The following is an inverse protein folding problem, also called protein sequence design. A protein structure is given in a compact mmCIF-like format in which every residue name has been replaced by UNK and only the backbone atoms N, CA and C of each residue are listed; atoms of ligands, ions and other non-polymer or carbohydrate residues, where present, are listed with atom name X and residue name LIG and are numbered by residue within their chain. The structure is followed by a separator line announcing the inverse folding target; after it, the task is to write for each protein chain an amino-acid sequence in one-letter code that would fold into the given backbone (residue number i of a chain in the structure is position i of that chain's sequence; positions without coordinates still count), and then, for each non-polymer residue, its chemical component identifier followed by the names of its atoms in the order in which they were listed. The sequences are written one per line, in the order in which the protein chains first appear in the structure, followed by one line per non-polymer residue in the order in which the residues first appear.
data_IF_581187636137
#
_entry.id   IF_581187636137
#
_cell.length_a   1.000
_cell.length_b   1.000
_cell.length_c   1.000
_cell.angle_alpha   90.00
_cell.angle_beta   90.00
_cell.angle_gamma   90.00
#
_symmetry.space_group_name_H-M   'P 1'
#
loop_
_entity.id
_entity.type
_entity.pdbx_description
1 polymer ?
#
# COMPACT_ATOMS: atom_id res chain seq x y z
N UNK A 1 -0.30 -15.31 -0.09
CA UNK A 1 0.57 -13.89 0.49
C UNK A 1 1.79 -13.71 -0.21
N UNK A 2 1.41 -12.47 -1.14
CA UNK A 2 2.96 -12.29 -2.12
C UNK A 2 3.57 -10.52 -1.49
N UNK A 3 4.81 -10.94 -2.05
CA UNK A 3 5.73 -9.76 -1.14
C UNK A 3 6.35 -9.64 -2.43
N UNK A 4 6.65 -8.61 -3.29
CA UNK A 4 7.92 -8.33 -4.17
C UNK A 4 8.49 -6.79 -3.92
N UNK A 5 9.54 -7.06 -4.45
CA UNK A 5 10.29 -5.70 -4.60
C UNK A 5 10.83 -5.67 -5.72
N UNK A 6 10.81 -4.32 -5.98
CA UNK A 6 11.38 -3.61 -7.05
C UNK A 6 12.03 -3.60 -7.67
N UNK A 7 12.58 -2.32 -8.72
CA UNK A 7 13.50 -1.32 -8.55
C UNK A 7 15.53 -1.90 -8.12
N UNK A 8 15.87 -0.32 -7.73
CA UNK A 8 17.31 -0.30 -7.52
C UNK A 8 17.59 -0.93 -5.68
N UNK A 9 18.65 -0.29 -5.45
CA UNK A 9 19.00 -0.38 -3.89
C UNK A 9 18.54 0.70 -3.15
N UNK A 10 17.47 1.11 -3.50
CA UNK A 10 17.31 2.38 -2.88
C UNK A 10 15.85 2.28 -1.53
N UNK A 11 16.23 2.88 -0.33
CA UNK A 11 15.41 2.51 0.60
C UNK A 11 14.14 3.04 0.66
N UNK A 12 13.97 4.18 -0.45
CA UNK A 12 12.10 4.87 -0.44
C UNK A 12 11.95 4.32 -1.56
N UNK A 13 11.01 4.91 -1.78
CA UNK A 13 10.24 4.88 -3.35
C UNK A 13 8.67 4.72 -3.40
N UNK A 14 7.73 4.31 -3.97
CA UNK A 14 6.36 3.79 -3.87
C UNK A 14 5.96 2.50 -3.76
N UNK A 15 4.97 2.15 -3.28
CA UNK A 15 4.34 0.97 -3.11
C UNK A 15 2.70 0.86 -3.42
N UNK A 16 2.54 -0.79 -3.80
CA UNK A 16 1.05 -1.03 -3.68
C UNK A 16 0.75 -1.97 -2.50
N UNK A 17 -0.18 -1.92 -2.48
CA UNK A 17 -0.85 -3.05 -1.23
C UNK A 17 -2.52 -3.62 -2.07
N UNK A 18 -2.70 -4.82 -1.76
CA UNK A 18 -3.79 -5.40 -1.98
C UNK A 18 -4.03 -5.78 -0.79
N UNK A 19 -5.42 -5.27 -0.33
CA UNK A 19 -6.43 -5.99 0.71
C UNK A 19 -7.37 -6.91 0.47
N UNK A 20 -7.60 -7.84 0.77
CA UNK A 20 -8.91 -8.51 0.94
C UNK A 20 -9.14 -8.51 2.25
N UNK A 21 -11.38 -8.21 1.64
CA UNK A 21 -12.21 -7.89 2.28
C UNK A 21 -13.06 -8.93 2.87
N UNK A 22 -13.03 -9.30 4.13
CA UNK A 22 -14.23 -10.28 4.20
C UNK A 22 -15.65 -9.70 4.39
N UNK A 23 -16.56 -9.55 3.73
CA UNK A 23 -17.64 -8.73 3.15
C UNK A 23 -17.76 -7.49 3.08
N UNK A 24 -18.88 -6.94 3.32
CA UNK A 24 -19.01 -5.54 3.80
C UNK A 24 -18.69 -4.56 4.24
N UNK A 25 -18.06 -3.85 4.06
CA UNK A 25 -17.74 -2.89 5.17
C UNK A 25 -17.57 -1.41 4.63
N UNK A 26 -18.31 -1.14 6.30
CA UNK A 26 -18.59 0.36 6.24
C UNK A 26 -17.80 1.54 7.20
N UNK A 27 -16.83 2.37 7.05
CA UNK A 27 -16.02 3.04 7.63
C UNK A 27 -16.36 3.85 6.91
N UNK A 28 -15.19 5.67 7.72
CA UNK A 28 -15.08 6.52 7.96
C UNK A 28 -13.48 6.79 7.28
N UNK A 29 -13.31 7.03 6.41
CA UNK A 29 -11.67 7.22 6.23
C UNK A 29 -10.89 8.81 7.08
N UNK A 30 -11.11 8.83 8.14
CA UNK A 30 -10.68 10.23 9.54
C UNK A 30 -11.86 11.19 8.96
N UNK A 31 -10.97 12.54 9.13
CA UNK A 31 -12.17 13.66 8.24
C UNK A 31 -12.33 13.59 6.96
N UNK A 32 -11.83 12.49 5.99
CA UNK A 32 -12.05 12.94 4.56
C UNK A 32 -13.46 12.78 4.21
N UNK A 33 -14.00 13.73 3.43
CA UNK A 33 -15.18 14.38 2.99
C UNK A 33 -16.42 14.39 4.36
N UNK A 34 -15.87 15.55 5.71
CA UNK A 34 -16.60 15.80 7.24
C UNK A 34 -16.94 13.99 7.87
N UNK A 35 -15.84 13.45 7.27
CA UNK A 35 -15.93 12.10 7.79
C UNK A 35 -17.05 11.42 7.55
N UNK A 36 -17.62 11.38 5.85
CA UNK A 36 -18.65 10.81 5.64
C UNK A 36 -18.26 8.76 5.50
N UNK A 37 -19.05 8.20 5.38
CA UNK A 37 -18.69 6.68 5.38
C UNK A 37 -19.26 6.69 4.77
N UNK A 38 -18.16 5.41 4.03
CA UNK A 38 -18.30 4.74 2.56
C UNK A 38 -18.38 3.28 3.23
N UNK A 39 -19.63 2.90 2.37
CA UNK A 39 -19.61 1.01 2.01
C UNK A 39 -18.53 0.85 0.87
N UNK A 40 -17.92 -0.33 1.34
CA UNK A 40 -16.63 -1.42 0.32
C UNK A 40 -17.58 -2.31 0.53
N UNK A 41 -17.76 -2.70 -0.73
CA UNK A 41 -18.67 -4.77 -1.64
C UNK A 41 -17.72 -4.74 -2.65
N UNK A 42 -16.16 -4.52 -2.48
CA UNK A 42 -15.36 -5.14 -3.05
C UNK A 42 -14.94 -6.92 -2.51
N UNK A 43 -14.72 -7.67 -3.27
CA UNK A 43 -13.49 -8.83 -3.09
C UNK A 43 -11.86 -8.35 -2.44
N UNK A 44 -11.61 -6.96 -2.86
CA UNK A 44 -10.73 -6.54 -2.52
C UNK A 44 -10.35 -5.14 -2.61
N UNK A 45 -9.38 -4.15 -1.97
CA UNK A 45 -9.38 -3.23 -2.72
C UNK A 45 -7.31 -2.67 -2.83
N UNK A 46 -7.11 -2.12 -4.02
CA UNK A 46 -5.69 -1.58 -4.59
C UNK A 46 -5.72 -0.67 -3.60
N UNK A 47 -4.28 -0.11 -3.09
CA UNK A 47 -4.37 1.33 -2.13
C UNK A 47 -2.38 1.34 -2.93
N UNK A 48 -2.09 2.56 -3.34
CA UNK A 48 -0.88 3.22 -3.76
C UNK A 48 -0.22 4.22 -2.74
N UNK A 49 0.89 3.88 -3.29
CA UNK A 49 1.27 4.84 -1.68
C UNK A 49 2.77 5.32 -2.14
N UNK A 50 3.29 6.25 -1.14
CA UNK A 50 5.12 6.08 -1.50
C UNK A 50 5.54 6.63 -0.14
N UNK A 51 6.63 6.69 -0.29
CA UNK A 51 7.48 6.46 1.37
C UNK A 51 8.65 7.04 0.88
N UNK A 52 8.98 8.80 0.90
CA UNK A 52 10.22 9.26 0.60
C UNK A 52 10.97 9.45 1.86
N UNK A 53 11.77 9.71 2.48
CA UNK A 53 12.76 10.19 3.25
C UNK A 53 13.92 10.95 2.68
N UNK A 54 14.75 11.56 3.68
CA UNK A 54 15.88 11.70 3.81
C UNK A 54 16.82 11.51 4.64
N UNK A 55 18.47 11.16 4.37
CA UNK A 55 19.07 10.56 5.27
C UNK A 55 19.32 9.14 4.68
N UNK A 56 20.95 8.86 4.42
CA UNK A 56 21.67 7.29 4.13
C UNK A 56 21.65 6.46 4.99
N UNK A 57 20.69 6.33 6.39
CA UNK A 57 20.33 5.72 6.75
C UNK A 57 19.15 5.03 6.94
N UNK A 58 18.50 5.81 6.38
CA UNK A 58 16.99 5.75 6.72
C UNK A 58 16.22 4.39 5.85
N UNK A 59 15.49 3.53 6.07
CA UNK A 59 14.55 2.99 5.63
C UNK A 59 13.24 3.60 5.48
N UNK A 60 12.52 4.64 4.89
CA UNK A 60 11.29 4.75 4.89
C UNK A 60 9.99 3.95 4.72
N UNK A 61 10.87 3.19 3.07
CA UNK A 61 9.72 2.11 2.63
C UNK A 61 9.76 1.06 3.14
N UNK A 62 10.08 0.70 3.92
CA UNK A 62 10.30 -0.81 4.85
C UNK A 62 9.67 -0.22 6.16
N UNK A 63 9.66 1.04 6.98
CA UNK A 63 8.82 1.05 7.96
C UNK A 63 7.73 1.64 7.57
N UNK A 64 6.88 2.34 6.19
CA UNK A 64 5.62 2.39 5.61
C UNK A 64 5.00 1.40 5.53
N UNK A 65 5.52 0.28 4.69
CA UNK A 65 5.03 -1.25 4.71
C UNK A 65 4.54 -1.59 6.19
N UNK A 66 5.46 -1.96 6.92
CA UNK A 66 5.62 -2.74 7.96
C UNK A 66 4.44 -1.98 9.07
N UNK A 67 4.52 -1.03 9.06
CA UNK A 67 3.28 -0.18 9.90
C UNK A 67 2.15 -0.48 8.73
N UNK A 68 1.53 -0.54 7.57
CA UNK A 68 0.09 -0.49 7.32
C UNK A 68 0.30 -2.30 7.57
N UNK A 69 0.96 -3.08 7.54
CA UNK A 69 0.94 -4.47 8.08
C UNK A 69 0.52 -4.26 9.62
N UNK A 70 0.36 -3.87 10.41
CA UNK A 70 0.61 -3.06 12.10
C UNK A 70 -1.02 -2.39 11.92
N UNK A 71 -1.66 -2.95 12.95
CA UNK A 71 -3.32 -2.73 13.53
C UNK A 71 -2.90 -1.71 14.95
N UNK A 72 -3.57 -1.05 15.46
CA UNK A 72 -3.79 -0.24 16.54
C UNK A 72 -4.29 -0.93 17.28
N UNK A 73 -4.52 -0.34 18.98
CA UNK A 73 -5.13 -0.61 19.99
C UNK A 73 -4.78 -2.01 20.36
N UNK A 74 -3.51 -2.60 20.17
CA UNK A 74 -3.08 -4.18 20.71
C UNK A 74 -4.09 -5.20 19.62
N UNK A 75 -4.59 -5.11 18.37
CA UNK A 75 -5.30 -5.60 17.79
C UNK A 75 -4.02 -6.75 16.72
N UNK A 76 -4.38 -7.58 16.36
CA UNK A 76 -3.16 -8.76 15.94
C UNK A 76 -3.21 -7.88 14.65
N UNK A 77 -1.85 -7.92 13.95
CA UNK A 77 -1.11 -7.41 13.14
C UNK A 77 -1.59 -8.21 11.66
N UNK A 78 -1.67 -7.75 10.70
CA UNK A 78 -2.13 -8.46 9.49
C UNK A 78 -0.98 -10.17 9.17
N UNK A 79 -1.46 -11.27 8.84
CA UNK A 79 -0.50 -12.54 8.66
C UNK A 79 1.05 -11.77 7.81
N UNK A 80 0.83 -11.27 7.00
CA UNK A 80 1.93 -10.80 5.94
C UNK A 80 2.61 -9.87 6.87
N UNK A 81 2.56 -9.23 8.09
CA UNK A 81 3.79 -8.58 8.11
C UNK A 81 5.35 -9.33 8.81
N UNK A 82 5.04 -10.82 9.19
CA UNK A 82 6.53 -11.54 9.51
C UNK A 82 6.90 -11.40 8.07
N UNK A 83 6.54 -12.28 7.13
CA UNK A 83 7.16 -12.32 6.03
C UNK A 83 7.55 -11.11 5.41
N UNK A 84 6.77 -9.94 5.50
CA UNK A 84 7.53 -8.51 5.00
C UNK A 84 9.07 -8.56 5.70
N UNK A 85 8.97 -8.34 7.08
CA UNK A 85 10.12 -8.24 7.58
C UNK A 85 11.26 -8.92 6.94
N UNK A 86 11.10 -10.33 7.52
CA UNK A 86 11.92 -11.14 6.94
C UNK A 86 12.13 -11.07 5.31
N UNK A 87 11.55 -10.64 4.12
CA UNK A 87 11.75 -10.38 2.79
C UNK A 87 12.39 -8.83 2.80
N UNK A 88 12.05 -7.85 3.62
CA UNK A 88 12.69 -6.55 3.40
C UNK A 88 14.27 -6.88 4.15
N UNK A 89 14.45 -7.48 4.80
CA UNK A 89 15.44 -7.67 5.73
C UNK A 89 16.50 -8.55 4.54
N UNK A 90 16.43 -9.70 4.16
CA UNK A 90 16.77 -10.26 3.01
C UNK A 90 17.37 -9.31 1.58
N UNK A 91 16.12 -8.59 1.27
CA UNK A 91 16.42 -7.79 0.18
C UNK A 91 17.02 -6.46 0.30
N UNK A 92 17.62 -5.97 1.16
CA UNK A 92 18.54 -5.12 1.80
C UNK A 92 17.48 -3.64 2.01
N UNK A 93 15.97 -3.58 2.00
CA UNK A 93 15.22 -2.70 2.12
C UNK A 93 14.98 -2.18 3.19
N UNK A 94 15.66 -3.06 4.57
CA UNK A 94 15.08 -3.12 5.88
C UNK A 94 16.57 -3.81 6.43
N UNK A 95 16.95 -2.57 7.64
CA UNK A 95 18.45 -3.50 7.85
C UNK A 95 18.28 -4.33 8.91
N UNK A 96 19.44 -5.29 9.49
CA UNK A 96 19.09 -6.16 10.04
C UNK A 96 18.61 -5.92 11.51
N UNK A 97 17.90 -6.48 12.28
CA UNK A 97 17.17 -6.08 13.55
C UNK A 97 16.22 -5.39 13.43
N UNK A 98 15.80 -5.03 12.27
CA UNK A 98 14.65 -3.86 11.79
C UNK A 98 13.24 -4.70 12.71
N UNK A 99 12.43 -3.56 13.47
CA UNK A 99 10.93 -4.07 14.29
C UNK A 99 10.00 -3.32 13.81
N UNK A 100 9.08 -3.54 13.67
CA UNK A 100 8.10 -2.90 13.86
C UNK A 100 7.77 -2.07 14.67
N UNK A 101 7.03 -1.17 14.40
CA UNK A 101 6.33 0.09 15.55
C UNK A 101 5.74 -0.72 16.58
N UNK A 102 6.10 0.05 17.94
CA UNK A 102 5.46 -0.41 19.52
C UNK A 102 3.93 0.21 19.07
N UNK A 103 3.61 1.05 18.09
CA UNK A 103 2.01 1.43 18.30
C UNK A 103 1.79 2.58 17.29
N UNK A 104 0.13 2.02 16.72
CA UNK A 104 0.14 2.42 15.33
C UNK A 104 -1.04 3.56 16.01
N UNK A 105 -0.77 4.90 15.78
CA UNK A 105 -2.05 6.41 15.11
C UNK A 105 -2.30 6.28 13.69
N UNK A 106 -3.75 5.98 13.31
CA UNK A 106 -4.22 6.18 12.45
C UNK A 106 -3.98 7.56 11.28
N UNK A 107 -3.15 8.12 10.49
CA UNK A 107 -2.93 9.17 9.68
C UNK A 107 -3.08 9.12 8.35
N UNK A 108 -3.05 7.90 8.02
CA UNK A 108 -3.35 7.45 6.07
C UNK A 108 -4.93 7.23 6.33
N UNK A 109 -5.38 7.72 5.33
CA UNK A 109 -6.47 7.04 4.75
C UNK A 109 -6.65 5.36 4.72
N UNK A 110 -5.65 4.99 4.09
CA UNK A 110 -5.94 3.52 4.04
C UNK A 110 -5.28 2.47 5.74
N UNK A 111 -5.08 3.43 6.69
CA UNK A 111 -4.55 2.79 7.98
C UNK A 111 -6.55 2.72 8.81
N UNK A 112 -7.40 3.22 8.08
CA UNK A 112 -8.70 3.04 8.86
C UNK A 112 -8.92 2.09 8.24
N UNK A 113 -8.58 1.59 7.09
CA UNK A 113 -9.37 0.28 6.67
C UNK A 113 -8.45 -1.09 6.68
N UNK A 114 -7.35 -0.66 6.98
CA UNK A 114 -6.13 -1.58 7.38
C UNK A 114 -6.02 -1.57 9.07
N UNK A 115 -7.24 -0.86 9.43
CA UNK A 115 -6.88 -1.35 10.99
C UNK A 115 -8.50 -2.49 11.20
N UNK A 116 -9.34 -2.76 10.82
CA UNK A 116 -10.64 -3.20 10.26
C UNK A 116 -10.17 -4.63 10.43
N UNK A 117 -10.87 -5.56 11.13
CA UNK A 117 -10.70 -7.18 11.04
C UNK A 117 -11.01 -7.82 10.24
N UNK A 118 -11.82 -7.55 9.19
CA UNK A 118 -12.60 -7.84 8.10
C UNK A 118 -11.60 -7.32 6.73
N UNK A 119 -10.46 -6.52 7.10
CA UNK A 119 -9.53 -6.44 5.98
C UNK A 119 -8.62 -6.99 6.86
N UNK A 120 -7.21 -7.78 4.78
CA UNK A 120 -6.05 -8.03 5.19
C UNK A 120 -5.49 -8.09 3.92
N UNK A 121 -4.70 -8.06 4.42
CA UNK A 121 -3.22 -7.20 3.89
C UNK A 121 -2.52 -8.31 3.35
N UNK A 122 -3.07 -8.79 1.60
CA UNK A 122 -2.17 -10.22 1.66
C UNK A 122 -0.99 -9.89 0.55
N UNK A 123 -1.27 -8.65 -0.41
CA UNK A 123 -0.30 -8.35 -1.36
C UNK A 123 0.46 -7.59 -1.57
N UNK A 124 1.74 -7.07 -1.61
CA UNK A 124 2.53 -5.65 -1.06
C UNK A 124 3.55 -5.86 -2.35
N UNK A 125 3.51 -4.87 -3.58
CA UNK A 125 4.58 -4.73 -4.32
C UNK A 125 5.54 -3.32 -3.11
N UNK A 126 6.93 -3.56 -3.37
CA UNK A 126 7.66 -2.69 -2.59
C UNK A 126 8.65 -2.42 -3.79
N UNK A 127 8.22 -1.01 -4.41
CA UNK A 127 9.05 -0.04 -5.50
C UNK A 127 10.23 1.02 -4.97
N UNK A 128 11.10 0.30 -5.07
CA UNK A 128 12.34 1.26 -4.90
C UNK A 128 12.98 1.76 -6.02
N UNK A 129 12.85 2.73 -5.32
CA UNK A 129 13.07 4.48 -6.55
C UNK A 129 13.38 5.65 -5.65
N UNK A 130 14.37 6.50 -6.67
CA UNK A 130 14.17 7.78 -5.05
C UNK A 130 12.84 8.82 -6.12
N UNK A 131 12.39 8.27 -7.37
CA UNK A 131 11.51 8.92 -8.18
C UNK A 131 10.09 8.69 -7.66
N UNK A 132 9.18 9.70 -7.64
CA UNK A 132 7.78 9.89 -7.29
C UNK A 132 6.89 9.08 -8.49
N UNK A 133 7.03 7.61 -8.16
CA UNK A 133 6.14 6.70 -8.98
C UNK A 133 4.43 7.09 -9.20
N UNK A 134 3.99 7.24 -7.22
CA UNK A 134 2.84 7.15 -7.42
C UNK A 134 1.43 7.48 -8.43
N UNK A 135 1.85 8.84 -9.11
CA UNK A 135 0.67 8.88 -9.72
C UNK A 135 0.54 8.36 -11.15
N UNK A 136 1.81 8.02 -12.06
CA UNK A 136 2.03 6.98 -12.90
C UNK A 136 1.71 6.12 -12.52
N UNK A 137 1.75 4.93 -11.76
CA UNK A 137 0.86 3.85 -11.47
C UNK A 137 -0.89 3.99 -10.48
N UNK A 138 -0.82 5.22 -10.28
CA UNK A 138 -2.62 5.18 -9.66
C UNK A 138 -3.10 5.60 -10.79
N UNK A 139 -2.43 6.08 -12.05
CA UNK A 139 -3.31 6.50 -13.47
C UNK A 139 -3.03 5.51 -13.82
N UNK A 140 -2.36 4.16 -14.25
CA UNK A 140 -2.04 2.85 -14.61
C UNK A 140 -3.58 2.44 -13.79
N UNK A 141 -3.61 2.06 -12.75
CA UNK A 141 -4.53 1.50 -11.57
C UNK A 141 -5.64 1.50 -12.31
N UNK A 142 -6.33 2.87 -12.50
CA UNK A 142 -7.71 4.05 -12.67
C UNK A 142 -7.87 3.01 -13.89
N UNK A 143 -6.76 3.13 -15.12
CA UNK A 143 -7.54 2.52 -16.05
C UNK A 143 -7.69 0.82 -16.64
N UNK A 144 -7.34 -0.24 -15.67
CA UNK A 144 -7.78 -1.35 -15.31
C UNK A 144 -9.24 -1.48 -15.18
N UNK A 145 -9.72 -2.42 -16.07
CA UNK A 145 -10.92 -2.64 -16.00
C UNK A 145 -11.65 -3.71 -14.44
N UNK A 146 -10.41 -4.09 -13.49
CA UNK A 146 -10.42 -4.78 -12.86
C UNK A 146 -10.60 -3.74 -11.65
N UNK A 147 -10.36 -2.56 -11.66
CA UNK A 147 -10.42 -1.33 -10.55
C UNK A 147 -11.96 -0.54 -10.99
N UNK A 148 -12.44 -0.06 -9.60
CA UNK A 148 -13.45 0.63 -9.70
C UNK A 148 -12.73 1.78 -8.42
N UNK A 149 -12.82 3.25 -9.07
CA UNK A 149 -12.53 4.09 -8.07
C UNK A 149 -13.48 4.29 -7.04
N UNK A 150 -13.45 4.35 -5.70
CA UNK A 150 -14.09 3.93 -4.51
C UNK A 150 -14.74 5.83 -4.09
N UNK A 151 -13.88 6.58 -4.00
CA UNK A 151 -14.13 8.24 -4.13
C UNK A 151 -12.97 8.74 -4.63
N UNK A 152 -13.33 9.96 -5.40
CA UNK A 152 -11.87 11.19 -5.91
C UNK A 152 -11.86 11.38 -4.66
N UNK A 153 -10.07 11.34 -4.54
CA UNK A 153 -9.89 12.32 -3.51
C UNK A 153 -9.01 11.49 -2.85
N UNK A 154 -9.69 9.76 -2.66
CA UNK A 154 -8.90 9.53 -1.32
C UNK A 154 -7.75 8.75 -1.44
N UNK A 155 -7.02 9.36 -0.37
CA UNK A 155 -5.66 8.78 -0.21
C UNK A 155 -4.82 9.64 -0.91
N UNK A 156 -5.05 10.77 -1.89
CA UNK A 156 -4.32 11.42 -2.83
C UNK A 156 -4.40 12.83 -2.36
N UNK A 157 -4.21 13.08 -1.37
CA UNK A 157 -4.45 14.67 -0.77
C UNK A 157 -3.36 15.38 -1.45
N UNK A 158 -2.57 14.79 -2.18
CA UNK A 158 -1.25 16.06 -3.31
C UNK A 158 -1.61 16.02 -4.73
N UNK A 159 -2.70 15.47 -5.02
CA UNK A 159 -2.89 15.29 -6.77
C UNK A 159 -4.67 16.09 -6.63
N UNK A 160 -4.95 16.87 -7.25
CA UNK A 160 -6.46 17.56 -7.40
C UNK A 160 -7.52 16.56 -7.96
N UNK A 161 -6.96 15.72 -8.73
CA UNK A 161 -7.91 14.92 -9.26
C UNK A 161 -8.18 13.02 -9.57
N UNK A 162 -6.84 13.07 -9.01
CA UNK A 162 -6.38 11.18 -8.12
C UNK A 162 -7.19 10.70 -7.43
N UNK A 163 -7.24 9.48 -7.14
CA UNK A 163 -7.23 8.65 -5.85
C UNK A 163 -6.45 7.59 -6.05
N UNK A 164 -5.86 7.26 -4.53
CA UNK A 164 -5.05 6.46 -4.18
C UNK A 164 -5.67 5.12 -3.70
N UNK A 165 -7.01 4.59 -3.60
CA UNK A 165 -7.59 3.56 -2.97
C UNK A 165 -8.86 3.55 -4.31
N UNK A 166 -8.42 1.98 -4.75
CA UNK A 166 -9.58 1.43 -6.04
C UNK A 166 -10.42 0.44 -5.15
N UNK A 167 -11.52 -0.18 -5.44
CA UNK A 167 -12.81 -1.55 -5.34
C UNK A 167 -11.11 -2.34 -6.10
N UNK A 168 -11.71 -3.88 -6.00
CA UNK A 168 -10.85 -4.52 -6.66
C UNK A 168 -11.82 -5.91 -7.16
N UNK A 169 -12.42 -6.01 -8.46
CA UNK A 169 -13.54 -7.47 -8.61
C UNK A 169 -12.45 -8.18 -9.18
N UNK A 170 -11.21 -8.20 -9.40
CA UNK A 170 -10.74 -9.56 -10.02
C UNK A 170 -9.37 -8.98 -9.43
N UNK A 171 -8.83 -9.79 -8.09
CA UNK A 171 -7.79 -9.43 -7.14
C UNK A 171 -6.41 -10.11 -8.10
N UNK A 172 -6.37 -10.94 -9.27
CA UNK A 172 -5.41 -11.95 -9.58
C UNK A 172 -5.20 -11.22 -10.47
N UNK A 173 -6.25 -11.20 -11.67
CA UNK A 173 -5.88 -10.04 -12.71
C UNK A 173 -4.99 -8.60 -12.45
N UNK A 174 -5.68 -8.40 -11.78
CA UNK A 174 -5.26 -7.02 -11.48
C UNK A 174 -3.73 -7.07 -10.81
N UNK A 175 -3.23 -8.21 -9.60
CA UNK A 175 -2.10 -8.08 -9.24
C UNK A 175 -1.09 -8.59 -10.91
N UNK A 176 -1.89 -9.08 -11.73
CA UNK A 176 -0.63 -9.68 -12.47
C UNK A 176 -0.32 -8.22 -13.89
N UNK A 177 -1.45 -7.65 -13.88
CA UNK A 177 -1.36 -5.87 -15.03
C UNK A 177 -0.67 -5.05 -14.24
N UNK A 178 -0.39 -5.12 -12.91
CA UNK A 178 0.06 -4.22 -12.46
C UNK A 178 1.34 -4.46 -11.93
N UNK A 179 1.95 -5.73 -12.13
CA UNK A 179 3.20 -6.08 -11.64
C UNK A 179 3.26 -5.95 -13.00
N UNK A 180 3.29 -6.31 -14.28
CA UNK A 180 3.73 -5.58 -15.59
C UNK A 180 4.30 -4.44 -15.86
N UNK A 181 3.09 -3.44 -15.14
CA UNK A 181 2.93 -2.00 -15.48
C UNK A 181 4.08 -1.42 -14.14
N UNK A 182 4.36 -2.32 -13.24
CA UNK A 182 5.77 -1.90 -12.17
C UNK A 182 6.66 -2.24 -13.06
N UNK A 183 7.10 -3.54 -14.04
CA UNK A 183 8.29 -3.75 -14.59
C UNK A 183 8.70 -2.61 -15.82
N UNK A 184 7.75 -2.29 -16.25
CA UNK A 184 8.05 -1.08 -17.31
C UNK A 184 8.15 -0.29 -16.79
N UNK A 185 7.83 0.67 -15.92
CA UNK A 185 8.30 2.08 -15.17
C UNK A 185 9.81 1.70 -14.49
N UNK A 186 9.52 0.38 -13.65
CA UNK A 186 10.82 0.23 -12.76
C UNK A 186 12.07 -0.58 -13.83
N UNK A 187 12.28 0.34 -14.80
CA UNK A 187 13.70 -0.15 -15.79
C UNK A 187 14.94 -0.17 -14.80
N UNK A 188 15.73 -1.04 -15.01
CA UNK A 188 16.80 -0.52 -14.16
C UNK A 188 17.69 0.89 -14.81
N UNK A 189 18.57 1.65 -14.28
CA UNK A 189 19.22 2.48 -14.72
C UNK A 189 20.38 1.86 -15.17
N UNK A 190 20.68 1.58 -16.56
CA UNK A 190 21.73 1.17 -17.33
C UNK A 190 23.04 2.46 -16.54
#
# INVERSE_FOLDING_TARGET
MLIRCFGDGSRQGTYALLVALSGTIRLSFGKFRSGAQFLLDHEACLYIGSALGHGASATPLAHRLVRHATRSQGNPPHRIRKPMIETFTENGLARAGFKPPHAKKLHWHIDYLLDCRQAELFSVFAIRSPERLETVLSGHAASLDETVTIARGLGARDTRDGTHLFGVNDPEACIKKLENAIKLVCRPCK
#
